data_IF_303766942420
#
_entry.id   IF_303766942420
#
_cell.length_a   1.000
_cell.length_b   1.000
_cell.length_c   1.000
_cell.angle_alpha   90.00
_cell.angle_beta   90.00
_cell.angle_gamma   90.00
#
_symmetry.space_group_name_H-M   'P 1'
#
loop_
_entity.id
_entity.type
_entity.pdbx_description
1 polymer ?
#
# COMPACT_ATOMS: atom_id res chain seq x y z
N UNK A 1 32.99 18.18 -6.65
CA UNK A 1 32.53 17.64 -7.70
C UNK A 1 30.92 17.84 -7.52
N UNK A 2 30.44 18.45 -7.92
CA UNK A 2 28.43 18.95 -8.00
C UNK A 2 27.81 17.99 -8.87
N UNK A 3 26.79 16.89 -8.41
CA UNK A 3 26.20 16.06 -9.26
C UNK A 3 24.73 16.97 -9.23
N UNK A 4 23.47 16.91 -10.24
CA UNK A 4 22.20 17.29 -9.92
C UNK A 4 21.49 16.30 -10.84
N UNK A 5 20.19 16.13 -10.46
CA UNK A 5 19.52 15.28 -11.16
C UNK A 5 19.40 15.69 -12.61
N UNK A 6 19.08 14.74 -13.50
CA UNK A 6 18.74 15.27 -15.15
C UNK A 6 17.20 14.55 -15.02
N UNK A 7 16.63 15.55 -15.60
CA UNK A 7 15.54 15.44 -16.33
C UNK A 7 15.31 14.45 -17.58
N UNK A 8 14.13 13.34 -17.04
CA UNK A 8 13.82 12.43 -17.90
C UNK A 8 13.13 13.13 -19.13
N UNK A 9 13.57 12.73 -20.66
CA UNK A 9 12.88 13.42 -21.63
C UNK A 9 10.94 12.76 -21.71
N UNK A 10 10.20 13.62 -22.01
CA UNK A 10 8.54 13.25 -22.17
C UNK A 10 8.98 11.84 -23.26
N UNK A 11 9.41 11.57 -24.00
CA UNK A 11 9.27 10.55 -25.07
C UNK A 11 10.14 9.49 -24.33
N UNK A 12 10.57 9.20 -23.23
CA UNK A 12 11.13 8.18 -22.80
C UNK A 12 10.14 7.69 -21.28
N UNK A 13 9.09 8.80 -21.12
CA UNK A 13 8.01 8.04 -19.73
C UNK A 13 7.31 7.04 -20.16
N UNK A 14 7.27 6.28 -21.19
CA UNK A 14 6.72 4.79 -21.46
C UNK A 14 7.78 3.78 -20.87
N UNK A 15 8.97 4.14 -21.33
CA UNK A 15 9.78 3.04 -21.28
C UNK A 15 10.03 3.02 -19.88
N UNK A 16 10.67 4.44 -19.26
CA UNK A 16 10.45 4.14 -17.51
C UNK A 16 9.72 3.85 -16.92
N UNK A 17 8.59 3.87 -17.12
CA UNK A 17 7.14 3.38 -16.24
C UNK A 17 7.83 2.12 -16.65
N UNK A 18 7.70 1.01 -17.68
CA UNK A 18 8.24 -0.70 -17.62
C UNK A 18 9.28 -0.80 -17.27
N UNK A 19 10.07 0.28 -16.76
CA UNK A 19 11.60 -0.04 -16.32
C UNK A 19 11.22 0.21 -14.57
N UNK A 20 10.61 0.95 -14.34
CA UNK A 20 10.09 0.86 -12.63
C UNK A 20 9.49 -0.51 -12.26
N UNK A 21 8.69 -1.10 -13.26
CA UNK A 21 7.39 -2.09 -13.27
C UNK A 21 8.61 -3.15 -12.98
N UNK A 22 9.50 -3.79 -13.98
CA UNK A 22 10.09 -4.64 -13.79
C UNK A 22 11.32 -4.65 -12.69
N UNK A 23 12.07 -3.25 -12.04
CA UNK A 23 12.82 -3.42 -11.50
C UNK A 23 11.97 -3.70 -10.12
N UNK A 24 10.66 -3.30 -9.64
CA UNK A 24 9.71 -4.03 -8.93
C UNK A 24 9.72 -5.74 -8.58
N UNK A 25 9.37 -5.76 -10.25
CA UNK A 25 9.54 -7.28 -10.23
C UNK A 25 10.25 -8.38 -9.93
N UNK A 26 12.02 -7.84 -10.33
CA UNK A 26 13.04 -8.10 -9.57
C UNK A 26 13.41 -8.06 -8.18
N UNK A 27 12.08 -7.56 -6.94
CA UNK A 27 12.12 -7.09 -6.02
C UNK A 27 13.80 -5.70 -5.53
N UNK A 28 13.32 -5.40 -6.29
CA UNK A 28 14.16 -3.64 -6.51
C UNK A 28 13.48 -2.42 -6.37
N UNK A 29 12.40 -2.63 -4.54
CA UNK A 29 11.81 -1.26 -5.12
C UNK A 29 12.51 0.09 -5.01
N UNK A 30 13.56 -0.07 -4.34
CA UNK A 30 14.54 1.01 -4.25
C UNK A 30 14.57 1.87 -5.98
N UNK A 31 14.90 0.84 -6.93
CA UNK A 31 15.31 1.28 -8.32
C UNK A 31 14.00 1.74 -8.90
N UNK A 32 12.53 0.92 -8.62
CA UNK A 32 11.50 1.11 -8.95
C UNK A 32 10.79 2.76 -8.51
N UNK A 33 11.05 3.41 -7.09
CA UNK A 33 10.73 4.11 -6.76
C UNK A 33 11.78 5.21 -6.89
N UNK A 34 12.37 5.16 -7.07
CA UNK A 34 13.66 6.19 -7.97
C UNK A 34 13.15 6.73 -9.32
N UNK A 35 13.04 5.54 -10.35
CA UNK A 35 12.18 5.63 -11.32
C UNK A 35 10.90 6.54 -11.66
N UNK A 36 10.42 6.26 -10.83
CA UNK A 36 8.90 6.77 -10.60
C UNK A 36 8.93 7.91 -10.17
N UNK A 37 9.98 8.82 -9.15
CA UNK A 37 10.01 9.91 -8.97
C UNK A 37 10.54 11.01 -10.70
N UNK A 38 11.14 10.19 -11.24
CA UNK A 38 11.63 11.03 -12.61
C UNK A 38 10.70 10.57 -13.39
N UNK A 39 10.00 10.16 -13.25
CA UNK A 39 8.70 10.02 -14.52
C UNK A 39 8.12 11.32 -13.43
N UNK A 40 7.44 10.99 -12.43
CA UNK A 40 6.62 12.23 -11.95
C UNK A 40 6.88 13.50 -12.00
N UNK A 41 8.22 13.49 -11.94
CA UNK A 41 9.27 14.99 -11.96
C UNK A 41 8.72 15.82 -13.71
N UNK A 42 8.04 14.59 -14.35
CA UNK A 42 7.81 14.96 -15.92
C UNK A 42 6.41 15.66 -15.78
N UNK A 43 5.71 14.77 -15.10
CA UNK A 43 4.01 14.02 -15.84
C UNK A 43 3.80 13.74 -13.83
N UNK A 44 3.55 14.77 -13.22
CA UNK A 44 2.77 14.39 -11.97
C UNK A 44 1.61 13.99 -11.72
N UNK A 45 0.63 13.66 -12.94
CA UNK A 45 -0.55 12.73 -13.03
C UNK A 45 -0.15 11.69 -13.25
N UNK A 46 1.12 11.12 -13.60
CA UNK A 46 0.92 9.36 -14.52
C UNK A 46 0.64 8.30 -13.70
N UNK A 47 -0.27 8.41 -13.62
CA UNK A 47 -1.49 7.24 -13.27
C UNK A 47 -0.48 5.84 -13.05
N UNK A 48 0.03 5.04 -13.66
CA UNK A 48 0.70 3.84 -13.72
C UNK A 48 1.88 4.34 -13.09
N UNK A 49 3.00 5.47 -12.78
CA UNK A 49 3.80 5.73 -12.16
C UNK A 49 3.44 5.44 -10.95
N UNK A 50 2.41 6.33 -10.33
CA UNK A 50 1.75 6.63 -8.59
C UNK A 50 1.19 5.26 -8.15
N UNK A 51 0.77 4.23 -9.09
CA UNK A 51 0.70 2.96 -9.06
C UNK A 51 1.69 2.44 -8.58
N UNK A 52 2.66 2.03 -9.76
CA UNK A 52 3.93 1.74 -9.69
C UNK A 52 4.71 2.20 -7.84
N UNK A 53 5.21 3.23 -8.04
CA UNK A 53 5.55 4.27 -6.60
C UNK A 53 4.81 3.77 -5.32
N UNK A 54 3.59 3.64 -5.34
CA UNK A 54 2.69 3.50 -4.19
C UNK A 54 3.16 1.79 -3.61
N UNK A 55 3.36 1.06 -4.85
CA UNK A 55 3.57 -0.26 -4.20
C UNK A 55 4.64 -0.98 -4.10
N UNK A 56 5.81 0.36 -4.61
CA UNK A 56 7.17 -0.47 -4.53
C UNK A 56 7.12 0.23 -2.99
N UNK A 57 6.80 1.51 -2.27
CA UNK A 57 6.84 1.92 -1.03
C UNK A 57 6.56 0.68 -0.18
N UNK A 58 5.14 0.34 -0.28
CA UNK A 58 4.70 -0.74 0.42
C UNK A 58 5.70 -2.75 0.17
N UNK A 59 6.09 -2.47 -0.96
CA UNK A 59 7.19 -3.70 -0.58
C UNK A 59 8.33 -3.13 0.53
N UNK A 60 8.50 -2.39 0.79
CA UNK A 60 9.90 -2.30 1.72
C UNK A 60 9.38 -1.74 3.44
N UNK A 61 8.08 -2.29 4.08
CA UNK A 61 7.36 -2.34 4.63
C UNK A 61 7.90 -3.37 6.11
N UNK A 62 8.63 -4.04 5.43
CA UNK A 62 9.12 -4.86 5.79
C UNK A 62 10.76 -4.30 6.64
N UNK A 63 11.26 -3.31 6.17
CA UNK A 63 12.47 -2.66 7.02
C UNK A 63 11.92 -2.22 7.94
N UNK A 64 10.99 -1.95 8.01
CA UNK A 64 10.92 -1.03 9.53
C UNK A 64 11.21 0.45 9.81
N UNK A 65 11.10 0.81 8.32
CA UNK A 65 11.49 1.97 8.29
C UNK A 65 9.75 2.79 8.45
N UNK A 66 9.97 3.96 9.15
CA UNK A 66 8.97 4.73 9.93
C UNK A 66 8.68 5.73 8.65
N UNK A 67 7.21 5.84 8.40
CA UNK A 67 6.41 6.66 7.53
C UNK A 67 6.17 6.13 6.43
N UNK A 68 6.21 4.96 6.11
CA UNK A 68 6.32 4.18 4.66
C UNK A 68 4.56 3.99 4.14
N UNK A 69 3.91 3.48 5.31
CA UNK A 69 2.48 3.63 5.16
C UNK A 69 1.94 5.17 5.11
N UNK A 70 2.25 6.05 5.99
CA UNK A 70 1.99 7.27 5.55
C UNK A 70 2.16 7.45 3.82
N UNK A 71 3.47 7.74 3.53
CA UNK A 71 3.88 7.39 2.08
C UNK A 71 3.39 7.20 0.93
N UNK A 72 2.95 5.92 1.52
CA UNK A 72 1.86 4.88 0.28
C UNK A 72 0.80 5.12 0.15
N UNK A 73 0.13 5.50 1.28
CA UNK A 73 -1.23 6.54 1.35
C UNK A 73 -1.38 7.60 0.35
N UNK A 74 -0.61 8.60 0.70
CA UNK A 74 -0.43 9.87 0.24
C UNK A 74 -0.70 9.59 -1.53
N UNK A 75 0.73 8.57 -1.68
CA UNK A 75 0.52 8.21 -3.61
C UNK A 75 -0.83 7.63 -4.20
N UNK A 76 -1.10 6.60 -3.13
CA UNK A 76 -2.38 5.66 -3.94
C UNK A 76 -3.69 6.93 -3.70
N UNK A 77 -3.77 8.35 -3.11
CA UNK A 77 -5.12 8.95 -2.59
C UNK A 77 -4.43 9.79 -3.69
N UNK A 78 -3.71 10.00 -4.85
CA UNK A 78 -3.52 10.52 -6.24
C UNK A 78 -4.05 9.91 -6.91
N UNK A 79 -4.89 8.23 -6.80
CA UNK A 79 -5.02 8.01 -7.91
C UNK A 79 -6.33 8.33 -8.47
N UNK A 80 -6.57 8.17 -9.93
CA UNK A 80 -7.89 9.22 -10.56
C UNK A 80 -9.04 8.73 -9.85
N UNK A 81 -8.88 6.95 -10.67
CA UNK A 81 -10.11 6.35 -10.37
C UNK A 81 -9.96 5.54 -9.40
N UNK A 82 -11.56 5.64 -8.42
CA UNK A 82 -12.23 5.30 -7.93
C UNK A 82 -11.89 4.37 -7.04
N UNK A 83 -11.65 2.88 -7.89
CA UNK A 83 -11.80 1.85 -7.53
C UNK A 83 -10.62 1.28 -7.17
N UNK A 84 -9.06 1.79 -8.17
CA UNK A 84 -7.74 1.73 -8.31
C UNK A 84 -7.56 2.08 -6.58
N UNK A 85 -7.59 3.92 -6.49
CA UNK A 85 -7.31 4.13 -5.30
C UNK A 85 -7.87 3.07 -4.49
N UNK A 86 -9.38 2.99 -4.29
CA UNK A 86 -9.46 2.10 -3.14
C UNK A 86 -9.15 1.14 -3.07
N UNK A 87 -9.17 -0.17 -3.97
CA UNK A 87 -7.99 -1.17 -3.44
C UNK A 87 -6.88 -0.83 -3.04
N UNK A 88 -5.88 -0.05 -3.99
CA UNK A 88 -4.34 0.15 -2.90
C UNK A 88 -4.32 0.76 -2.61
N UNK A 89 -5.43 1.50 -1.52
CA UNK A 89 -5.12 1.24 -0.49
C UNK A 89 -5.56 0.48 0.68
N UNK A 90 -6.33 -0.40 0.53
CA UNK A 90 -6.53 -1.72 1.05
C UNK A 90 -5.33 -2.66 0.89
N UNK A 91 -4.36 -2.42 -0.25
CA UNK A 91 -3.35 -2.96 -0.39
C UNK A 91 -2.24 -2.89 0.51
N UNK A 92 -2.35 -1.58 0.78
CA UNK A 92 -1.43 -0.66 1.50
C UNK A 92 -1.78 -1.52 3.30
N UNK A 93 -2.96 -1.34 3.59
CA UNK A 93 -3.29 -1.65 4.66
C UNK A 93 -3.20 -3.24 5.01
N UNK A 94 -3.32 -4.04 4.37
CA UNK A 94 -2.84 -5.40 4.37
C UNK A 94 -1.92 -5.34 4.38
N UNK A 95 -0.63 -5.36 3.54
CA UNK A 95 0.71 -4.96 3.84
C UNK A 95 1.45 -4.81 5.12
N UNK A 96 0.89 -3.34 5.85
CA UNK A 96 1.36 -2.86 6.97
C UNK A 96 0.79 -3.79 8.32
N UNK A 97 -0.81 -4.31 8.06
CA UNK A 97 -0.90 -5.77 9.26
C UNK A 97 -0.04 -6.48 8.73
N UNK A 98 0.46 -7.17 7.65
CA UNK A 98 1.75 -7.98 7.42
C UNK A 98 2.75 -7.65 7.99
N UNK A 99 3.30 -7.03 7.72
CA UNK A 99 4.78 -5.83 8.60
C UNK A 99 4.58 -6.18 9.89
N UNK A 100 3.57 -5.75 10.71
CA UNK A 100 3.15 -5.71 12.51
C UNK A 100 3.49 -7.02 12.71
N UNK A 101 2.59 -7.93 11.70
CA UNK A 101 2.54 -9.49 12.68
C UNK A 101 4.44 -9.51 12.29
N UNK A 102 4.98 -9.63 11.70
CA UNK A 102 6.79 -9.88 11.22
C UNK A 102 7.30 -9.71 12.33
N UNK A 103 6.97 -8.33 13.35
CA UNK A 103 7.50 -7.38 14.32
C UNK A 103 6.82 -7.78 15.47
N UNK A 104 5.64 -8.78 15.85
CA UNK A 104 5.17 -8.75 16.44
C UNK A 104 4.06 -8.29 17.07
N UNK A 105 3.69 -7.50 16.70
CA UNK A 105 2.67 -6.03 17.63
C UNK A 105 1.34 -6.52 16.63
N UNK A 106 0.75 -7.26 17.57
CA UNK A 106 -0.23 -8.19 17.08
C UNK A 106 -1.44 -7.29 17.25
N UNK A 107 -1.71 -6.21 18.05
CA UNK A 107 -2.72 -5.39 18.06
C UNK A 107 -2.66 -3.99 16.89
N UNK A 108 -1.48 -4.43 16.97
CA UNK A 108 -1.38 -2.56 15.47
C UNK A 108 -1.64 -3.66 13.92
N UNK A 109 -1.05 -4.79 14.14
CA UNK A 109 -1.59 -5.85 13.32
C UNK A 109 -3.16 -5.84 12.55
N UNK A 110 -3.99 -6.30 13.62
CA UNK A 110 -5.52 -6.63 13.80
C UNK A 110 -6.27 -5.26 13.37
N UNK A 111 -5.45 -3.88 13.83
CA UNK A 111 -6.03 -2.33 13.37
C UNK A 111 -5.87 -2.04 11.76
N UNK A 112 -4.87 -2.70 11.39
CA UNK A 112 -4.25 -2.52 10.27
C UNK A 112 -4.99 -4.06 8.79
N UNK A 113 -5.28 -4.64 9.67
CA UNK A 113 -6.11 -5.77 8.68
C UNK A 113 -8.12 -5.14 8.49
N UNK A 114 -7.96 -4.76 9.80
CA UNK A 114 -9.62 -4.17 9.83
C UNK A 114 -9.97 -2.93 8.91
N UNK A 115 -8.86 -2.41 8.54
CA UNK A 115 -8.60 -1.23 7.88
C UNK A 115 -8.63 -1.61 6.30
N UNK A 116 -7.64 -2.45 5.76
CA UNK A 116 -8.20 -3.75 4.85
C UNK A 116 -9.05 -3.67 3.80
N UNK A 117 -9.91 -4.90 5.58
CA UNK A 117 -11.26 -5.48 5.17
C UNK A 117 -12.32 -4.17 4.58
N UNK A 118 -12.11 -3.45 5.09
CA UNK A 118 -12.76 -1.94 5.15
C UNK A 118 -13.15 -1.14 3.45
N UNK A 119 -11.75 -1.49 3.33
CA UNK A 119 -10.90 -1.10 1.48
C UNK A 119 -11.27 -2.20 1.06
N UNK A 120 -11.42 -3.32 1.09
CA UNK A 120 -11.64 -4.45 -0.22
C UNK A 120 -13.08 -4.54 -0.67
N UNK A 121 -13.81 -4.33 1.12
CA UNK A 121 -15.19 -4.56 0.88
C UNK A 121 -16.16 -3.41 -0.37
N UNK A 122 -15.54 -2.50 0.20
CA UNK A 122 -15.54 -1.13 -0.73
C UNK A 122 -15.17 -0.91 -2.01
N UNK A 123 -13.76 -1.81 -2.31
CA UNK A 123 -13.33 -1.63 -3.97
C UNK A 123 -13.96 -2.58 -4.59
N UNK A 124 -15.06 -4.06 -3.61
CA UNK A 124 -15.87 -4.82 -4.40
C UNK A 124 -16.60 -4.22 -4.99
N UNK A 125 -17.55 -3.38 -3.78
CA UNK A 125 -18.85 -2.74 -4.13
C UNK A 125 -18.66 -1.83 -5.46
N UNK A 126 -17.36 -1.00 -5.73
CA UNK A 126 -17.20 -0.31 -6.76
C UNK A 126 -17.39 -0.92 -8.27
N UNK A 127 -16.46 -1.77 -8.17
CA UNK A 127 -16.20 -3.19 -9.35
C UNK A 127 -16.71 -4.70 -8.90
N UNK A 128 -18.22 -5.39 -8.89
CA UNK A 128 -17.96 -6.60 -8.20
C UNK A 128 -17.62 -7.66 -9.36
N UNK A 129 -17.44 -7.04 -10.89
CA UNK A 129 -16.56 -7.83 -11.86
C UNK A 129 -14.99 -8.31 -11.83
N UNK A 130 -14.15 -7.17 -10.76
CA UNK A 130 -13.12 -7.39 -10.57
C UNK A 130 -13.27 -8.76 -9.27
N UNK A 131 -12.37 -9.51 -9.64
CA UNK A 131 -11.84 -10.33 -8.44
C UNK A 131 -10.79 -10.45 -7.54
N UNK A 132 -10.15 -9.27 -7.75
CA UNK A 132 -9.41 -8.95 -7.09
C UNK A 132 -9.38 -8.50 -5.45
N UNK A 133 -10.39 -7.61 -4.94
CA UNK A 133 -10.52 -7.51 -4.00
C UNK A 133 -10.83 -8.48 -2.76
N UNK A 134 -11.88 -9.35 -3.60
CA UNK A 134 -12.14 -10.73 -3.03
C UNK A 134 -11.13 -11.32 -2.73
N UNK A 135 -10.16 -11.73 -3.85
CA UNK A 135 -8.95 -12.44 -3.25
C UNK A 135 -8.15 -12.01 -2.37
N UNK A 136 -7.85 -10.74 -2.10
CA UNK A 136 -7.13 -10.39 -1.21
C UNK A 136 -8.03 -10.50 0.41
N UNK A 137 -9.45 -10.36 0.40
CA UNK A 137 -10.27 -10.71 1.66
C UNK A 137 -9.72 -12.06 1.87
N UNK A 138 -10.41 -12.96 1.13
CA UNK A 138 -9.62 -14.47 1.50
C UNK A 138 -8.31 -14.94 1.53
N UNK A 139 -7.53 -14.17 1.27
CA UNK A 139 -6.23 -14.15 1.53
C UNK A 139 -5.75 -13.64 3.37
N UNK A 140 -6.68 -12.76 3.62
CA UNK A 140 -5.78 -12.45 4.46
C UNK A 140 -7.61 -12.99 5.80
N UNK A 141 -8.69 -13.27 5.47
CA UNK A 141 -9.22 -14.40 5.90
C UNK A 141 -8.74 -15.90 6.72
N UNK A 142 -7.65 -16.35 5.55
CA UNK A 142 -7.19 -17.62 5.78
C UNK A 142 -5.96 -17.51 6.98
N UNK A 143 -5.05 -16.64 6.90
CA UNK A 143 -4.37 -16.08 7.72
C UNK A 143 -4.47 -15.74 9.26
N UNK A 144 -5.89 -14.92 9.15
CA UNK A 144 -6.67 -14.75 10.61
C UNK A 144 -6.86 -16.40 11.25
N UNK A 145 -7.81 -17.60 10.36
CA UNK A 145 -7.55 -18.34 10.72
C UNK A 145 -6.92 -19.56 11.30
N UNK A 146 -5.70 -18.86 11.19
CA UNK A 146 -4.32 -19.53 11.45
C UNK A 146 -3.50 -19.01 12.49
N UNK A 147 -4.33 -17.36 13.03
CA UNK A 147 -3.66 -16.88 13.90
C UNK A 147 -4.33 -17.12 14.81
N UNK A 148 -3.98 -17.47 16.08
CA UNK A 148 -5.41 -17.06 17.40
C UNK A 148 -5.21 -16.15 18.24
N UNK A 149 -4.08 -15.56 18.03
CA UNK A 149 -4.22 -14.44 18.82
C UNK A 149 -4.47 -13.30 18.09
N UNK A 150 -4.22 -13.10 16.43
CA UNK A 150 -4.67 -12.32 15.92
C UNK A 150 -6.40 -12.09 15.91
N UNK A 151 -6.53 -13.51 15.81
CA UNK A 151 -8.01 -13.49 16.01
C UNK A 151 -8.52 -13.14 16.85
N UNK A 152 -8.16 -13.51 18.36
CA UNK A 152 -8.32 -12.68 19.66
C UNK A 152 -8.32 -11.20 19.88
N UNK A 153 -7.51 -10.89 19.18
CA UNK A 153 -7.33 -8.97 19.44
C UNK A 153 -8.14 -8.14 18.11
N UNK A 154 -8.50 -9.55 17.45
CA UNK A 154 -9.93 -8.44 16.24
C UNK A 154 -10.91 -8.44 17.14
N UNK A 155 -10.93 -9.35 17.80
CA UNK A 155 -12.68 -9.80 18.53
C UNK A 155 -12.47 -8.80 19.98
N UNK A 156 -10.95 -8.11 20.73
CA UNK A 156 -11.32 -7.56 21.67
C UNK A 156 -12.14 -6.06 21.32
N UNK A 157 -12.87 -5.75 22.65
CA UNK A 157 -13.59 -4.39 22.10
C UNK A 157 -12.15 -3.37 22.45
N UNK A 158 -12.40 -2.29 21.64
CA UNK A 158 -11.56 -1.32 21.06
C UNK A 158 -11.69 -0.33 22.35
N UNK A 159 -11.21 -0.50 23.60
CA UNK A 159 -11.05 0.52 24.66
C UNK A 159 -10.97 2.27 23.93
N UNK A 160 -12.56 2.45 23.93
CA UNK A 160 -12.94 3.67 23.61
C UNK A 160 -11.97 4.62 24.80
N UNK A 161 -11.70 5.54 23.80
CA UNK A 161 -10.85 6.61 24.60
C UNK A 161 -12.05 7.23 25.72
N UNK A 162 -12.12 7.08 26.74
CA UNK A 162 -13.11 7.30 27.81
C UNK A 162 -12.86 8.67 27.54
N UNK A 163 -14.09 9.84 27.58
CA UNK A 163 -14.38 11.14 27.69
C UNK A 163 -13.77 11.53 28.40
N UNK A 164 -12.78 12.50 28.42
CA UNK A 164 -11.64 13.32 29.47
C UNK A 164 -13.44 13.94 30.52
N UNK A 165 -13.27 13.23 31.37
CA UNK A 165 -13.98 13.59 32.38
C UNK A 165 -13.49 14.95 33.03
N UNK A 166 -14.74 15.57 33.60
CA UNK A 166 -14.83 17.30 34.02
C UNK A 166 -13.76 17.91 34.86
#
# INVERSE_FOLDING_TARGET
MHFELKRLPASSLQAAVAKAAHYRDLNQPEEAESICHDVLAVDPAHQVALQILGLAVTDRFTTGRVGLLEAAVEVFEQLADAYQRTYHLGVAWERAAKAHLERQEIHSAAAAFERAFVFFEKAEALRPDLPDPLLRWNRCVRLLSTNAALREAMRAPRKTDAPFGD
#
